data_IF_968420662918
#
_entry.id   IF_968420662918
#
_cell.length_a   1.000
_cell.length_b   1.000
_cell.length_c   1.000
_cell.angle_alpha   90.00
_cell.angle_beta   90.00
_cell.angle_gamma   90.00
#
_symmetry.space_group_name_H-M   'P 1'
#
loop_
_entity.id
_entity.type
_entity.pdbx_description
1 polymer ?
#
# COMPACT_ATOMS: atom_id res chain seq x y z
N UNK A 1 -22.16 -1.12 54.93
CA UNK A 1 -21.29 0.24 54.65
C UNK A 1 -19.94 -0.27 54.16
N UNK A 2 -19.93 -1.18 52.84
CA UNK A 2 -18.80 -1.90 51.89
C UNK A 2 -19.47 -1.91 50.69
N UNK A 3 -20.35 -0.97 50.59
CA UNK A 3 -20.94 -1.11 48.52
C UNK A 3 -20.60 -0.01 48.36
N UNK A 4 -20.51 1.33 49.12
CA UNK A 4 -20.21 2.21 48.12
C UNK A 4 -18.66 2.83 47.84
N UNK A 5 -18.27 1.97 49.05
CA UNK A 5 -16.87 2.29 48.97
C UNK A 5 -16.04 1.03 47.52
N UNK A 6 -16.88 -0.05 47.40
CA UNK A 6 -16.57 -0.55 45.54
C UNK A 6 -16.64 0.08 44.70
N UNK A 7 -17.97 0.47 44.49
CA UNK A 7 -18.32 1.27 43.65
C UNK A 7 -17.37 2.77 43.32
N UNK A 8 -16.74 3.02 44.23
CA UNK A 8 -15.91 4.39 44.37
C UNK A 8 -14.55 3.57 43.43
N UNK A 9 -14.20 2.98 43.79
CA UNK A 9 -12.61 1.62 43.39
C UNK A 9 -13.27 1.80 42.03
N UNK A 10 -13.68 1.06 41.70
CA UNK A 10 -14.26 1.05 40.26
C UNK A 10 -14.53 1.84 39.31
N UNK A 11 -15.02 3.43 39.87
CA UNK A 11 -15.21 4.04 38.83
C UNK A 11 -14.06 5.05 38.60
N UNK A 12 -12.94 5.12 39.79
CA UNK A 12 -11.70 5.03 39.34
C UNK A 12 -10.74 5.02 38.66
N UNK A 13 -10.39 3.73 38.84
CA UNK A 13 -10.32 2.52 37.83
C UNK A 13 -10.94 2.67 36.17
N UNK A 14 -12.01 2.71 35.97
CA UNK A 14 -12.53 3.52 34.60
C UNK A 14 -12.06 4.56 33.94
N UNK A 15 -11.94 5.12 35.04
CA UNK A 15 -11.32 6.89 34.72
C UNK A 15 -10.31 6.55 34.26
N UNK A 16 -9.60 6.57 34.92
CA UNK A 16 -7.89 6.33 34.47
C UNK A 16 -7.63 5.33 33.46
N UNK A 17 -8.42 4.16 32.77
CA UNK A 17 -8.22 3.21 31.88
C UNK A 17 -8.90 4.37 30.39
N UNK A 18 -9.77 5.29 30.49
CA UNK A 18 -10.57 6.60 29.78
C UNK A 18 -9.28 7.67 29.44
N UNK A 19 -8.54 7.81 30.45
CA UNK A 19 -7.20 8.83 30.04
C UNK A 19 -5.88 8.06 29.40
N UNK A 20 -6.16 6.90 29.92
CA UNK A 20 -4.92 6.41 28.98
C UNK A 20 -5.21 6.47 27.48
N UNK A 21 -5.94 6.74 26.45
CA UNK A 21 -5.87 6.45 25.62
C UNK A 21 -6.26 8.33 24.61
N UNK A 22 -5.73 9.29 25.42
CA UNK A 22 -5.68 10.50 25.13
C UNK A 22 -4.49 11.29 26.08
N UNK A 23 -3.55 10.35 25.18
CA UNK A 23 -2.50 11.42 25.83
C UNK A 23 -0.98 11.44 25.36
N UNK A 24 -1.01 11.52 24.20
CA UNK A 24 0.27 12.59 23.20
C UNK A 24 -0.29 14.01 22.74
N UNK A 25 0.02 14.42 23.75
CA UNK A 25 0.12 15.94 23.56
C UNK A 25 0.23 16.01 21.81
N UNK A 26 -0.54 16.41 21.08
CA UNK A 26 -0.79 16.92 19.51
C UNK A 26 0.07 18.22 19.76
N UNK A 27 1.27 17.21 18.36
CA UNK A 27 2.41 18.69 18.60
C UNK A 27 2.01 19.58 17.75
N UNK A 28 1.48 20.37 18.35
CA UNK A 28 1.47 22.06 17.81
C UNK A 28 1.78 22.99 17.02
N UNK A 29 3.39 22.31 17.05
CA UNK A 29 4.61 22.29 15.96
C UNK A 29 3.68 23.07 14.85
N UNK A 30 3.81 24.07 13.96
CA UNK A 30 2.89 24.58 13.20
C UNK A 30 4.14 23.61 11.47
N UNK A 31 3.18 22.14 11.03
CA UNK A 31 4.02 21.97 10.10
C UNK A 31 4.23 22.41 8.99
N UNK A 32 5.62 22.62 8.51
CA UNK A 32 5.85 23.19 6.97
C UNK A 32 4.55 22.98 6.26
N UNK A 33 4.37 23.95 5.31
CA UNK A 33 3.41 23.56 4.19
C UNK A 33 3.73 22.56 3.21
N UNK A 34 2.88 21.67 2.97
CA UNK A 34 3.09 20.98 1.70
C UNK A 34 3.28 21.60 0.35
N UNK A 35 3.59 21.31 0.03
CA UNK A 35 4.87 21.99 -1.59
C UNK A 35 4.57 20.62 -2.74
N UNK A 36 4.65 19.49 -2.35
CA UNK A 36 4.87 18.49 -3.05
C UNK A 36 4.23 17.29 -2.76
N UNK A 37 3.68 16.77 -3.47
CA UNK A 37 2.53 15.32 -3.21
C UNK A 37 3.09 14.35 -4.41
N UNK A 38 3.89 12.90 -4.01
CA UNK A 38 4.53 11.81 -4.25
C UNK A 38 4.20 10.77 -4.15
N UNK A 39 3.32 10.22 -4.65
CA UNK A 39 2.42 8.79 -4.87
C UNK A 39 3.25 7.68 -5.26
N UNK A 40 2.92 6.42 -4.67
CA UNK A 40 3.56 5.09 -5.17
C UNK A 40 2.75 4.35 -4.71
N UNK A 41 2.53 3.34 -5.39
CA UNK A 41 0.86 2.58 -5.51
C UNK A 41 0.96 1.26 -6.85
N UNK A 42 -0.24 1.16 -6.63
CA UNK A 42 -1.25 -0.28 -7.71
C UNK A 42 -1.75 0.67 -8.49
N UNK A 43 -3.00 0.03 -8.95
CA UNK A 43 -4.04 0.79 -9.53
C UNK A 43 -5.16 0.97 -8.88
N UNK A 44 -5.22 1.56 -7.65
CA UNK A 44 -6.06 1.97 -6.34
C UNK A 44 -5.01 3.56 -7.02
N UNK A 45 -4.13 3.68 -6.83
CA UNK A 45 -3.56 5.25 -6.95
C UNK A 45 -3.05 5.47 -8.35
N UNK A 46 -2.94 4.46 -9.42
CA UNK A 46 -2.56 5.04 -11.18
C UNK A 46 -3.36 5.93 -11.47
N UNK A 47 -2.82 7.26 -11.78
CA UNK A 47 -3.84 8.16 -12.88
C UNK A 47 -3.53 8.07 -13.99
N UNK A 48 -2.98 6.63 -14.57
CA UNK A 48 -2.93 6.83 -16.40
C UNK A 48 -1.51 6.33 -17.02
N UNK A 49 -0.80 5.48 -16.12
CA UNK A 49 0.09 5.11 -16.58
C UNK A 49 0.06 4.46 -18.18
N UNK A 50 -1.08 3.74 -18.13
CA UNK A 50 -1.49 3.15 -19.30
C UNK A 50 -2.58 3.77 -20.29
N UNK A 51 -2.33 5.09 -20.33
CA UNK A 51 -4.15 5.99 -20.57
C UNK A 51 -5.21 6.00 -20.00
N UNK A 52 -5.56 5.07 -19.04
CA UNK A 52 -7.10 4.92 -18.49
C UNK A 52 -6.22 4.52 -16.88
N UNK A 53 -7.27 4.81 -15.61
CA UNK A 53 -7.62 4.28 -14.94
C UNK A 53 -8.16 3.06 -14.44
N UNK A 54 -7.86 2.86 -13.83
CA UNK A 54 -8.17 1.04 -13.13
C UNK A 54 -9.61 0.97 -12.75
N UNK A 55 -9.31 2.16 -11.49
CA UNK A 55 -10.55 1.94 -10.50
C UNK A 55 -11.51 3.28 -10.80
N UNK A 56 -11.28 3.77 -11.12
CA UNK A 56 -12.78 4.96 -11.52
C UNK A 56 -12.76 4.75 -13.59
N UNK A 57 -13.47 4.77 -13.73
CA UNK A 57 -13.83 4.60 -15.40
C UNK A 57 -14.57 6.24 -15.50
N UNK A 58 -13.90 6.80 -15.95
CA UNK A 58 -14.36 7.68 -17.08
C UNK A 58 -14.95 7.33 -17.93
N UNK A 59 -16.17 8.03 -18.74
CA UNK A 59 -16.51 8.06 -19.89
C UNK A 59 -15.46 8.39 -21.23
N UNK A 60 -14.21 8.64 -21.33
CA UNK A 60 -13.62 8.80 -22.30
C UNK A 60 -12.93 7.40 -22.83
N UNK A 61 -13.06 6.88 -23.53
CA UNK A 61 -11.93 5.92 -24.08
C UNK A 61 -10.55 5.78 -24.14
N UNK A 62 -10.46 7.41 -24.42
CA UNK A 62 -8.86 7.89 -24.07
C UNK A 62 -8.34 8.09 -23.47
N UNK A 63 -7.93 7.56 -21.85
CA UNK A 63 -7.04 8.01 -21.53
C UNK A 63 -7.16 9.09 -20.01
N UNK A 64 -7.91 10.12 -21.01
CA UNK A 64 -8.04 11.36 -19.45
C UNK A 64 -9.47 11.04 -18.93
N UNK A 65 -9.10 10.33 -18.52
CA UNK A 65 -10.79 10.17 -17.47
C UNK A 65 -11.16 10.95 -16.42
N UNK A 66 -12.04 12.66 -16.57
CA UNK A 66 -11.83 13.90 -16.02
C UNK A 66 -12.09 13.32 -14.51
N UNK A 67 -12.34 11.84 -13.59
CA UNK A 67 -13.02 11.39 -12.38
C UNK A 67 -11.37 11.62 -11.71
N UNK A 68 -11.26 11.89 -10.96
CA UNK A 68 -10.15 11.92 -9.83
C UNK A 68 -10.08 11.03 -9.07
N UNK A 69 -9.22 10.37 -8.66
CA UNK A 69 -8.56 9.23 -8.00
C UNK A 69 -8.28 10.11 -6.97
N UNK A 70 -8.61 9.03 -5.23
CA UNK A 70 -8.45 9.69 -4.19
C UNK A 70 -6.54 10.48 -4.11
N UNK A 71 -6.18 10.14 -4.57
CA UNK A 71 -4.40 10.83 -4.71
C UNK A 71 -4.53 11.61 -5.47
N UNK A 72 -5.62 12.38 -6.32
CA UNK A 72 -5.83 13.31 -7.21
C UNK A 72 -6.65 14.51 -6.38
N UNK A 73 -7.71 13.83 -5.42
CA UNK A 73 -8.35 14.43 -4.66
C UNK A 73 -7.27 15.02 -3.33
N UNK A 74 -6.37 14.07 -3.04
CA UNK A 74 -5.43 14.51 -2.12
C UNK A 74 -4.30 16.00 -2.29
N UNK A 75 -4.12 15.62 -3.91
CA UNK A 75 -2.92 16.20 -4.08
C UNK A 75 -3.38 18.04 -4.23
N UNK A 76 -4.77 17.96 -5.13
CA UNK A 76 -5.57 18.73 -5.08
C UNK A 76 -6.04 19.90 -3.68
N UNK A 77 -6.17 19.17 -2.65
CA UNK A 77 -6.15 19.73 -0.99
C UNK A 77 -4.99 20.84 -0.73
N UNK A 78 -3.74 19.77 -1.38
CA UNK A 78 -2.78 20.93 -1.23
C UNK A 78 -2.62 21.87 -2.61
N UNK A 79 -3.33 22.33 -3.35
CA UNK A 79 -3.00 22.75 -4.40
C UNK A 79 -1.97 22.20 -5.62
N UNK A 80 -1.92 21.32 -5.74
CA UNK A 80 -1.03 20.23 -6.31
C UNK A 80 -1.80 19.17 -7.34
N UNK A 81 -1.55 19.08 -9.01
CA UNK A 81 -1.93 18.69 -9.94
C UNK A 81 -0.54 17.43 -10.09
N UNK A 82 -1.19 15.92 -10.06
CA UNK A 82 -0.74 14.81 -10.36
C UNK A 82 -0.02 14.74 -11.87
N UNK A 83 0.53 14.26 -12.15
CA UNK A 83 1.25 13.46 -13.23
C UNK A 83 1.76 12.12 -13.21
N UNK A 84 1.10 11.33 -14.26
CA UNK A 84 2.15 10.03 -14.31
C UNK A 84 3.62 10.24 -14.70
N UNK A 85 4.40 9.22 -13.94
CA UNK A 85 5.84 9.29 -13.95
C UNK A 85 6.03 8.70 -14.65
N UNK A 86 5.27 7.52 -15.03
CA UNK A 86 5.82 5.85 -16.05
C UNK A 86 4.49 6.05 -16.92
N UNK A 87 5.08 6.00 -18.48
CA UNK A 87 3.76 5.41 -19.33
C UNK A 87 4.19 3.95 -20.03
N UNK A 88 3.21 3.31 -20.19
CA UNK A 88 3.55 2.26 -20.71
C UNK A 88 2.07 2.07 -22.40
N UNK A 89 2.45 1.31 -22.35
CA UNK A 89 1.50 0.72 -23.73
C UNK A 89 1.32 -0.99 -23.31
N UNK A 90 2.28 -1.37 -22.96
CA UNK A 90 2.44 -2.90 -23.49
C UNK A 90 2.23 -3.52 -21.64
N UNK A 91 2.71 -2.74 -20.71
CA UNK A 91 3.01 -2.92 -19.35
C UNK A 91 4.39 -3.47 -18.84
N UNK A 92 5.69 -3.79 -20.21
CA UNK A 92 6.71 -4.14 -20.04
C UNK A 92 7.49 -3.25 -20.05
N UNK A 93 7.14 -2.00 -21.38
CA UNK A 93 8.28 -1.01 -21.75
C UNK A 93 7.57 0.23 -21.24
N UNK A 94 8.56 1.03 -20.02
CA UNK A 94 8.05 2.25 -19.38
C UNK A 94 8.80 3.15 -19.84
N UNK A 95 8.22 4.28 -20.75
CA UNK A 95 8.97 6.04 -20.38
C UNK A 95 8.50 6.36 -19.12
N UNK A 96 9.87 7.43 -19.05
CA UNK A 96 9.93 8.46 -18.03
C UNK A 96 9.06 9.66 -18.30
N UNK A 97 8.19 10.62 -17.41
CA UNK A 97 7.96 11.67 -17.72
C UNK A 97 9.03 12.40 -16.33
N UNK A 98 9.84 13.22 -16.85
CA UNK A 98 10.54 14.34 -15.40
C UNK A 98 9.73 15.09 -15.08
N UNK A 99 9.58 15.64 -13.84
CA UNK A 99 8.99 16.15 -13.03
C UNK A 99 7.31 15.52 -12.89
N UNK A 100 7.09 15.10 -13.01
CA UNK A 100 5.80 13.68 -13.22
C UNK A 100 5.99 12.87 -11.22
N UNK A 101 5.23 13.60 -10.75
CA UNK A 101 5.27 12.88 -9.36
C UNK A 101 4.79 11.32 -9.01
N UNK A 102 3.50 11.22 -9.30
CA UNK A 102 2.72 10.04 -8.98
C UNK A 102 3.29 8.84 -10.10
N UNK A 103 4.17 7.74 -9.27
CA UNK A 103 4.92 6.18 -9.56
C UNK A 103 4.03 5.20 -9.43
N UNK A 104 2.47 5.48 -9.53
CA UNK A 104 1.82 4.11 -9.05
C UNK A 104 1.42 3.31 -10.69
N UNK A 105 1.95 2.34 -10.59
CA UNK A 105 1.34 1.80 -12.05
C UNK A 105 0.57 0.57 -11.38
N UNK A 106 -0.31 0.42 -12.57
CA UNK A 106 -1.58 -0.52 -12.14
C UNK A 106 -0.67 -1.84 -12.03
N UNK A 107 -1.30 -3.14 -11.18
CA UNK A 107 -0.62 -4.07 -11.29
C UNK A 107 0.53 -4.22 -10.09
N UNK A 108 0.64 -2.98 -9.76
CA UNK A 108 1.90 -2.87 -8.90
C UNK A 108 1.64 -4.21 -7.73
N UNK A 109 3.24 -4.59 -7.11
CA UNK A 109 3.21 -5.55 -5.80
C UNK A 109 4.54 -5.22 -5.24
N UNK A 110 4.24 -5.23 -3.94
CA UNK A 110 5.04 -5.24 -3.18
C UNK A 110 6.30 -5.88 -2.95
N UNK A 111 5.83 -6.92 -3.08
CA UNK A 111 6.46 -8.18 -3.44
C UNK A 111 6.61 -9.05 -4.86
N UNK A 112 7.68 -8.12 -5.82
CA UNK A 112 7.51 -7.72 -7.05
C UNK A 112 8.70 -8.94 -7.14
N UNK A 113 8.21 -10.44 -7.11
CA UNK A 113 9.43 -11.21 -7.87
C UNK A 113 10.19 -11.69 -8.68
N UNK A 114 9.25 -11.77 -9.73
CA UNK A 114 9.51 -11.96 -11.24
C UNK A 114 9.83 -10.52 -11.86
N UNK A 115 10.21 -9.54 -11.71
CA UNK A 115 10.12 -8.15 -12.23
C UNK A 115 10.26 -6.74 -10.98
N UNK A 116 11.73 -7.45 -9.78
CA UNK A 116 11.89 -6.31 -9.06
C UNK A 116 12.30 -5.31 -9.33
N UNK A 117 12.84 -4.56 -10.13
CA UNK A 117 13.38 -3.17 -10.65
C UNK A 117 12.40 -2.67 -11.62
N UNK A 118 11.02 -3.82 -12.20
CA UNK A 118 10.78 -2.70 -13.01
C UNK A 118 9.34 -1.63 -12.21
N UNK A 119 8.67 -0.79 -12.69
CA UNK A 119 7.88 0.38 -12.11
C UNK A 119 6.55 -0.31 -11.54
N UNK A 120 6.70 -2.11 -12.24
CA UNK A 120 5.39 -2.94 -11.78
C UNK A 120 5.74 -3.08 -10.21
N UNK A 121 6.73 -2.75 -9.39
CA UNK A 121 7.74 -3.23 -8.36
C UNK A 121 7.19 -1.87 -7.57
N UNK A 122 6.48 -2.18 -6.30
CA UNK A 122 6.20 -0.73 -5.49
C UNK A 122 7.46 -0.32 -4.98
N UNK A 123 8.27 -1.47 -3.96
CA UNK A 123 9.41 -0.93 -3.63
C UNK A 123 10.53 -0.37 -4.82
N UNK A 124 10.54 -0.41 -5.95
CA UNK A 124 11.02 0.09 -7.57
C UNK A 124 10.83 1.55 -7.17
N UNK A 125 9.20 1.86 -7.17
CA UNK A 125 8.94 2.74 -7.63
C UNK A 125 9.32 3.81 -6.14
N UNK A 126 9.27 3.57 -4.97
CA UNK A 126 9.86 3.91 -3.71
C UNK A 126 11.63 4.53 -4.23
N UNK A 127 12.01 3.76 -4.62
CA UNK A 127 13.55 4.44 -5.00
C UNK A 127 13.53 5.18 -6.15
N UNK A 128 13.04 4.87 -7.01
CA UNK A 128 12.86 5.81 -7.92
C UNK A 128 12.47 7.60 -7.33
N UNK A 129 11.17 7.10 -6.94
CA UNK A 129 10.85 8.66 -5.83
C UNK A 129 12.03 9.01 -5.01
N UNK A 130 12.74 8.09 -4.14
CA UNK A 130 13.67 8.75 -3.87
C UNK A 130 14.92 9.32 -4.03
N UNK A 131 15.04 8.40 -5.46
CA UNK A 131 16.23 9.12 -6.28
C UNK A 131 16.20 10.32 -7.25
N UNK A 132 14.83 10.53 -6.98
CA UNK A 132 14.43 12.44 -7.71
C UNK A 132 14.30 13.15 -6.04
N UNK A 133 14.58 12.46 -4.97
CA UNK A 133 14.36 13.24 -4.08
C UNK A 133 13.41 13.53 -2.94
N UNK A 134 13.42 13.50 -1.78
CA UNK A 134 12.32 13.66 -1.06
C UNK A 134 12.76 15.25 -0.17
N UNK A 135 12.23 15.69 0.05
CA UNK A 135 11.99 17.14 1.37
C UNK A 135 11.23 16.93 2.28
N UNK A 136 11.29 17.70 3.58
CA UNK A 136 10.46 18.03 4.11
C UNK A 136 9.06 18.17 4.44
N UNK A 137 9.01 19.03 2.87
CA UNK A 137 7.69 19.48 2.81
C UNK A 137 6.89 18.59 1.64
N UNK A 138 7.09 17.35 1.26
CA UNK A 138 6.56 16.32 0.40
C UNK A 138 5.70 15.57 1.27
N UNK A 139 4.31 15.42 1.01
CA UNK A 139 3.54 14.42 1.23
C UNK A 139 3.84 13.09 0.66
N UNK A 140 3.78 12.05 1.04
CA UNK A 140 4.17 10.38 0.55
C UNK A 140 2.82 9.75 0.78
N UNK A 141 2.64 9.24 -0.75
CA UNK A 141 0.83 8.89 -0.78
C UNK A 141 1.40 7.23 -0.96
N UNK A 142 1.21 6.40 -0.07
CA UNK A 142 1.74 4.82 -0.56
C UNK A 142 0.31 4.01 -0.32
N UNK A 143 0.09 3.15 -1.94
CA UNK A 143 -1.15 2.61 -1.62
C UNK A 143 -0.41 1.12 -2.33
N UNK A 144 -1.11 -0.21 -1.81
CA UNK A 144 -0.69 -1.73 -2.15
C UNK A 144 -0.52 -2.58 -1.56
N UNK A 145 -0.48 -4.05 -2.22
CA UNK A 145 -0.80 -5.09 -1.12
C UNK A 145 -1.95 -5.90 -1.64
N UNK A 146 -2.75 -5.36 -2.47
CA UNK A 146 -4.12 -5.64 -2.93
C UNK A 146 -3.64 -7.31 -3.86
N UNK A 147 -2.56 -6.84 -4.96
CA UNK A 147 -1.99 -7.78 -5.98
C UNK A 147 -1.01 -8.31 -5.26
N UNK A 148 -0.81 -8.44 -4.16
CA UNK A 148 0.11 -9.45 -3.52
C UNK A 148 -0.45 -10.28 -2.90
N UNK A 149 -1.48 -9.85 -2.23
CA UNK A 149 -2.82 -10.92 -1.50
C UNK A 149 -3.35 -11.14 -2.23
N UNK A 150 -3.93 -11.19 -4.02
CA UNK A 150 -4.47 -11.97 -4.79
C UNK A 150 -3.51 -13.22 -4.91
N UNK A 151 -2.25 -12.57 -5.30
CA UNK A 151 -1.24 -13.54 -5.53
C UNK A 151 -1.20 -14.90 -4.57
N UNK A 152 -1.43 -14.60 -3.54
CA UNK A 152 -1.38 -15.54 -1.97
C UNK A 152 -2.66 -16.02 -2.18
N UNK A 153 -3.70 -15.64 -2.40
CA UNK A 153 -4.79 -16.55 -2.40
C UNK A 153 -5.26 -17.31 -3.50
N UNK A 154 -4.24 -16.71 -4.67
CA UNK A 154 -4.24 -17.51 -6.13
C UNK A 154 -3.29 -18.76 -5.66
N UNK A 155 -2.10 -18.32 -5.35
CA UNK A 155 -1.63 -19.84 -5.07
C UNK A 155 -1.93 -20.79 -4.17
N UNK A 156 -3.17 -20.35 -2.72
CA UNK A 156 -3.74 -21.14 -1.70
C UNK A 156 -4.45 -22.02 -2.48
N UNK A 157 -5.25 -21.24 -3.27
CA UNK A 157 -6.70 -21.73 -4.25
C UNK A 157 -5.88 -22.89 -5.03
N UNK A 158 -5.37 -22.83 -5.64
CA UNK A 158 -3.95 -24.06 -6.73
C UNK A 158 -3.69 -25.40 -5.83
N UNK A 159 -3.57 -25.15 -4.54
CA UNK A 159 -2.91 -26.23 -3.85
C UNK A 159 -3.50 -27.26 -3.66
N UNK A 160 -5.06 -27.39 -4.12
CA UNK A 160 -5.39 -28.55 -4.27
C UNK A 160 -4.96 -29.49 -5.68
N UNK A 161 -4.58 -28.89 -6.60
CA UNK A 161 -3.98 -29.49 -7.77
C UNK A 161 -2.78 -29.34 -8.18
N UNK A 162 -1.71 -28.59 -7.35
CA UNK A 162 -0.35 -28.27 -7.60
C UNK A 162 0.33 -29.23 -6.22
N UNK A 163 -0.45 -29.44 -5.47
CA UNK A 163 0.14 -29.93 -4.03
C UNK A 163 0.78 -28.98 -3.14
N UNK A 164 0.18 -28.04 -3.20
CA UNK A 164 0.93 -26.59 -2.41
C UNK A 164 2.30 -25.66 -3.23
N UNK A 165 2.44 -26.53 -4.15
CA UNK A 165 3.79 -26.10 -4.61
C UNK A 165 3.94 -24.90 -4.99
N UNK A 166 3.17 -23.76 -5.71
CA UNK A 166 2.57 -22.26 -6.26
C UNK A 166 2.79 -21.89 -4.63
N UNK A 167 2.24 -22.21 -3.46
CA UNK A 167 2.18 -21.63 -2.35
C UNK A 167 3.00 -21.88 -1.76
N UNK A 168 4.17 -22.67 -1.73
CA UNK A 168 5.33 -22.71 -0.85
C UNK A 168 6.17 -21.90 -1.59
N UNK A 169 6.44 -21.93 -2.64
CA UNK A 169 7.04 -20.98 -3.64
C UNK A 169 6.66 -19.45 -3.42
N UNK A 170 5.39 -18.95 -3.31
CA UNK A 170 5.51 -17.76 -2.97
C UNK A 170 6.05 -17.18 -1.37
N UNK A 171 5.45 -18.20 -0.67
CA UNK A 171 6.00 -18.00 1.27
C UNK A 171 7.63 -18.52 0.85
N UNK A 172 8.08 -18.79 0.30
CA UNK A 172 9.53 -18.50 0.54
C UNK A 172 10.26 -17.35 -0.39
N UNK A 173 9.45 -16.63 -1.04
CA UNK A 173 9.75 -15.43 -1.39
C UNK A 173 9.74 -13.92 0.24
N UNK A 174 9.14 -14.10 1.16
CA UNK A 174 8.59 -13.80 2.57
C UNK A 174 9.20 -14.18 3.43
N UNK A 175 9.42 -15.53 3.59
CA UNK A 175 9.65 -16.00 4.71
C UNK A 175 10.90 -16.91 5.02
N UNK A 176 11.90 -17.33 6.14
CA UNK A 176 12.70 -18.40 6.26
C UNK A 176 11.93 -19.92 5.57
N UNK A 177 12.76 -20.59 4.90
CA UNK A 177 12.86 -22.03 4.59
C UNK A 177 12.63 -22.99 6.11
N UNK A 178 12.75 -22.40 6.77
CA UNK A 178 12.82 -23.40 8.97
C UNK A 178 10.99 -23.10 8.50
N UNK A 179 10.42 -21.58 8.79
CA UNK A 179 9.12 -21.71 8.74
C UNK A 179 7.86 -21.80 8.07
N UNK A 180 8.87 -21.71 6.73
CA UNK A 180 7.98 -22.58 5.58
C UNK A 180 7.43 -23.95 6.09
N UNK A 181 8.74 -24.22 5.98
CA UNK A 181 8.66 -25.95 6.61
C UNK A 181 8.17 -26.52 7.64
N UNK A 182 7.78 -25.66 8.75
CA UNK A 182 7.20 -25.91 9.54
C UNK A 182 5.53 -25.63 9.27
N UNK A 183 5.22 -24.27 8.69
CA UNK A 183 3.99 -24.34 8.53
C UNK A 183 3.14 -25.44 7.59
N UNK A 184 4.16 -26.48 6.78
CA UNK A 184 3.62 -27.17 5.85
C UNK A 184 3.71 -28.23 6.23
N UNK A 185 4.34 -28.26 7.65
CA UNK A 185 4.18 -29.83 7.74
C UNK A 185 3.10 -29.85 9.35
N UNK A 186 2.27 -28.39 9.61
CA UNK A 186 1.19 -28.55 10.18
C UNK A 186 0.13 -28.67 9.78
N UNK A 187 0.07 -28.74 8.14
CA UNK A 187 -1.10 -28.99 7.26
C UNK A 187 -1.77 -27.77 7.15
N UNK A 188 -3.29 -27.72 6.84
CA UNK A 188 -4.16 -27.19 7.19
C UNK A 188 -3.72 -25.85 8.17
N UNK A 189 -4.02 -26.37 9.71
CA UNK A 189 -3.66 -25.96 10.75
C UNK A 189 -2.39 -24.73 10.41
N UNK A 190 -1.16 -25.42 10.16
CA UNK A 190 0.08 -24.90 10.02
C UNK A 190 0.07 -23.45 8.90
N UNK A 191 -0.48 -24.18 8.18
CA UNK A 191 -0.59 -22.73 7.18
C UNK A 191 -1.67 -21.98 7.10
N UNK A 192 -2.63 -21.88 8.19
CA UNK A 192 -3.58 -20.45 8.81
C UNK A 192 -2.46 -20.19 9.97
N UNK A 193 -1.59 -20.18 10.18
CA UNK A 193 -0.28 -19.53 11.37
C UNK A 193 0.48 -18.80 10.35
N UNK A 194 1.12 -19.22 9.40
CA UNK A 194 1.71 -18.38 8.66
C UNK A 194 1.71 -17.36 8.05
#
# INVERSE_FOLDING_TARGET
MNFQRKALWVSLAAAALLAGCGGGGADTTPLAPIRGVKVVGDSLADSGTFGYKFTVQGTAPTGTSPTALWVDRVAASYSQTLCVRYASTDGVSFATKAGCTNYAVGGGRINNVNAPTSPVSITQQIKDAGAAGYVASDLLLVDGGSNDAADLIGAYLRAGTDGGASYKALLGTVLDAATVNAALAGGSAGLAQA
#
